data_IF_910539562144
#
_entry.id   IF_910539562144
#
_cell.length_a   1.000
_cell.length_b   1.000
_cell.length_c   1.000
_cell.angle_alpha   90.00
_cell.angle_beta   90.00
_cell.angle_gamma   90.00
#
_symmetry.space_group_name_H-M   'P 1'
#
loop_
_entity.id
_entity.type
_entity.pdbx_description
1 polymer ?
#
# COMPACT_ATOMS: atom_id res chain seq x y z
N UNK A 1 1.30 -4.89 -10.19
CA UNK A 1 2.13 -4.32 -10.84
C UNK A 1 3.37 -3.57 -9.50
N UNK A 2 4.62 -3.91 -9.71
CA UNK A 2 5.94 -4.05 -9.10
C UNK A 2 6.70 -2.74 -9.29
N UNK A 3 7.27 -1.67 -8.58
CA UNK A 3 7.99 -0.76 -8.54
C UNK A 3 9.17 -0.89 -8.23
N UNK A 4 10.58 -0.40 -8.46
CA UNK A 4 11.81 -0.83 -8.21
C UNK A 4 12.43 0.60 -8.53
N UNK A 5 13.08 0.88 -7.15
CA UNK A 5 14.34 1.82 -6.80
C UNK A 5 15.34 1.87 -7.41
N UNK A 6 15.45 2.85 -8.42
CA UNK A 6 16.94 2.44 -9.58
C UNK A 6 17.98 3.31 -8.41
N UNK A 7 18.60 2.40 -7.50
CA UNK A 7 19.29 2.57 -6.67
C UNK A 7 20.53 3.52 -7.42
N UNK A 8 21.19 3.60 -8.91
CA UNK A 8 22.16 4.20 -9.78
C UNK A 8 21.50 5.89 -8.77
N UNK A 9 20.93 6.67 -8.63
CA UNK A 9 20.64 7.78 -8.98
C UNK A 9 20.79 8.16 -7.14
N UNK A 10 21.64 8.59 -6.73
CA UNK A 10 22.58 9.06 -5.73
C UNK A 10 22.92 10.33 -4.92
N UNK A 11 21.68 11.17 -5.78
CA UNK A 11 22.17 12.67 -5.25
C UNK A 11 21.61 13.17 -4.72
N UNK A 12 20.52 12.56 -3.57
CA UNK A 12 19.62 13.74 -2.64
C UNK A 12 19.32 12.69 -1.78
N UNK A 13 20.14 11.41 -1.09
CA UNK A 13 19.92 10.90 0.23
C UNK A 13 21.19 10.55 1.18
N UNK A 14 21.96 11.38 1.04
CA UNK A 14 23.70 11.49 1.96
C UNK A 14 23.23 11.29 3.10
N UNK A 15 22.62 12.24 3.98
CA UNK A 15 22.35 12.47 5.00
C UNK A 15 21.44 10.80 6.04
N UNK A 16 20.36 10.24 5.43
CA UNK A 16 19.62 9.17 5.91
C UNK A 16 21.00 7.97 5.55
N UNK A 17 21.75 8.01 4.30
CA UNK A 17 22.07 7.22 4.06
C UNK A 17 23.36 6.90 5.47
N UNK A 18 24.20 7.95 5.44
CA UNK A 18 25.02 8.14 6.70
C UNK A 18 24.46 7.72 8.14
N UNK A 19 23.23 8.18 8.38
CA UNK A 19 22.74 7.88 9.33
C UNK A 19 22.54 6.15 9.73
N UNK A 20 22.32 5.84 8.69
CA UNK A 20 21.87 4.02 8.60
C UNK A 20 23.16 3.48 8.36
N UNK A 21 24.26 3.92 7.67
CA UNK A 21 25.76 3.51 8.04
C UNK A 21 26.02 3.45 9.64
N UNK A 22 25.98 4.24 10.36
CA UNK A 22 26.47 4.56 11.54
C UNK A 22 25.49 3.31 12.48
N UNK A 23 24.19 3.37 11.96
CA UNK A 23 23.38 2.17 13.08
C UNK A 23 23.92 0.93 12.57
N UNK A 24 24.35 0.89 11.11
CA UNK A 24 25.06 -0.43 10.91
C UNK A 24 26.24 -0.65 11.60
N UNK A 25 27.20 0.51 11.23
CA UNK A 25 28.63 -0.10 12.41
C UNK A 25 28.05 -0.46 13.93
N UNK A 26 27.37 0.08 14.21
CA UNK A 26 26.79 -0.32 15.88
C UNK A 26 26.19 -1.45 16.29
N UNK A 27 25.52 -1.58 14.81
CA UNK A 27 24.93 -2.95 15.20
C UNK A 27 25.86 -3.87 14.78
N UNK A 28 26.75 -3.83 13.82
CA UNK A 28 27.99 -4.80 13.86
C UNK A 28 28.60 -5.12 15.23
N UNK A 29 29.08 -3.87 15.56
CA UNK A 29 29.78 -3.88 17.10
C UNK A 29 29.09 -5.17 18.09
N UNK A 30 27.44 -4.39 18.02
CA UNK A 30 26.94 -4.85 19.15
C UNK A 30 26.78 -6.52 19.03
N UNK A 31 26.33 -6.88 17.72
CA UNK A 31 26.28 -8.26 17.05
C UNK A 31 27.94 -8.99 17.28
N UNK A 32 28.71 -8.55 17.33
CA UNK A 32 30.44 -8.97 17.91
C UNK A 32 30.28 -9.23 19.50
N UNK A 33 29.71 -8.64 19.84
CA UNK A 33 29.84 -8.78 21.40
C UNK A 33 28.51 -9.58 21.75
N UNK A 34 27.75 -9.89 21.07
CA UNK A 34 26.61 -10.48 21.78
C UNK A 34 27.39 -12.15 21.17
N UNK A 35 27.48 -12.08 19.96
CA UNK A 35 28.51 -13.65 19.68
C UNK A 35 29.63 -13.98 20.53
N UNK A 36 30.19 -13.08 20.94
CA UNK A 36 31.06 -13.30 22.26
C UNK A 36 30.60 -13.80 23.38
N UNK A 37 29.61 -13.05 23.87
CA UNK A 37 28.83 -13.49 25.21
C UNK A 37 27.42 -14.35 24.58
N UNK A 38 27.58 -15.36 23.78
CA UNK A 38 26.76 -16.30 23.35
C UNK A 38 24.97 -16.20 23.61
N UNK A 39 24.47 -14.46 23.58
CA UNK A 39 23.31 -13.98 23.80
C UNK A 39 22.36 -14.49 22.69
N UNK A 40 21.85 -15.65 22.88
CA UNK A 40 20.82 -15.64 20.97
C UNK A 40 20.29 -14.82 20.68
N UNK A 41 19.52 -14.52 21.52
CA UNK A 41 18.15 -13.26 21.53
C UNK A 41 18.74 -12.31 20.68
N UNK A 42 19.78 -11.42 21.16
CA UNK A 42 20.80 -10.14 20.81
C UNK A 42 21.37 -10.74 19.91
N UNK A 43 21.77 -11.95 19.11
CA UNK A 43 21.96 -11.80 17.85
C UNK A 43 21.58 -12.15 16.96
N UNK A 44 20.36 -12.73 17.12
CA UNK A 44 19.11 -12.60 15.88
C UNK A 44 18.41 -11.41 16.06
N UNK A 45 18.82 -10.48 16.69
CA UNK A 45 18.09 -8.66 17.00
C UNK A 45 18.77 -8.05 16.36
N UNK A 46 20.19 -8.33 16.29
CA UNK A 46 21.13 -7.76 15.35
C UNK A 46 21.39 -7.75 13.95
N UNK A 47 20.86 -9.27 13.96
CA UNK A 47 21.39 -9.48 12.37
C UNK A 47 20.45 -9.43 11.69
N UNK A 48 19.14 -9.57 11.89
CA UNK A 48 17.99 -8.83 11.59
C UNK A 48 18.29 -7.22 10.51
N UNK A 49 19.05 -6.49 11.99
CA UNK A 49 19.44 -4.92 11.20
C UNK A 49 20.22 -5.17 10.55
N UNK A 50 21.56 -5.77 10.31
CA UNK A 50 21.96 -6.09 9.15
C UNK A 50 21.78 -6.31 7.78
N UNK A 51 20.73 -7.17 7.68
CA UNK A 51 19.77 -7.46 6.72
C UNK A 51 19.71 -6.27 5.38
N UNK A 52 20.79 -6.26 4.15
CA UNK A 52 20.17 -5.04 3.05
C UNK A 52 19.98 -6.34 1.74
N UNK A 53 19.36 -5.13 1.23
CA UNK A 53 18.65 -6.29 -0.50
C UNK A 53 19.65 -5.58 -1.27
N UNK A 54 20.14 -6.41 -1.93
CA UNK A 54 21.04 -6.67 -2.61
C UNK A 54 20.70 -6.80 -4.16
N UNK A 55 21.44 -5.76 -5.40
CA UNK A 55 21.01 -6.13 -6.86
C UNK A 55 20.65 -7.35 -6.99
N UNK A 56 21.44 -8.19 -6.45
CA UNK A 56 20.98 -9.44 -7.18
C UNK A 56 19.39 -10.02 -6.45
N UNK A 57 19.02 -9.54 -5.43
CA UNK A 57 17.43 -10.16 -4.69
C UNK A 57 16.77 -8.99 -5.86
N UNK A 58 16.89 -7.71 -6.37
CA UNK A 58 16.05 -7.37 -7.56
C UNK A 58 16.02 -7.84 -8.76
N UNK A 59 17.24 -8.30 -9.24
CA UNK A 59 17.05 -9.09 -10.40
C UNK A 59 16.22 -10.61 -10.54
N UNK A 60 16.32 -11.04 -9.26
CA UNK A 60 15.96 -12.52 -8.99
C UNK A 60 14.66 -12.50 -8.97
N UNK A 61 14.23 -11.14 -8.06
CA UNK A 61 12.70 -10.48 -8.10
C UNK A 61 11.88 -10.56 -9.57
N UNK A 62 12.75 -9.75 -10.53
CA UNK A 62 12.26 -9.16 -11.97
C UNK A 62 12.41 -10.78 -12.65
N UNK A 63 13.03 -11.47 -12.33
CA UNK A 63 12.75 -12.87 -13.13
C UNK A 63 11.55 -13.63 -12.68
N UNK A 64 11.60 -13.72 -11.10
CA UNK A 64 10.56 -14.21 -10.98
C UNK A 64 9.14 -13.93 -11.43
N UNK A 65 9.09 -12.40 -11.03
CA UNK A 65 7.90 -11.66 -11.58
C UNK A 65 7.88 -11.73 -13.40
N UNK A 66 8.71 -11.88 -14.06
CA UNK A 66 8.93 -11.95 -15.68
C UNK A 66 7.90 -13.61 -15.77
N UNK A 67 8.56 -14.35 -14.85
CA UNK A 67 8.10 -15.78 -15.17
C UNK A 67 6.48 -15.82 -14.94
N UNK A 68 6.07 -15.59 -13.94
CA UNK A 68 4.70 -15.00 -13.33
C UNK A 68 3.73 -14.68 -14.17
N UNK A 69 4.64 -13.59 -14.97
CA UNK A 69 3.86 -12.55 -16.39
C UNK A 69 2.84 -11.52 -15.04
N UNK A 70 3.75 -11.34 -14.31
CA UNK A 70 3.38 -9.75 -13.28
C UNK A 70 3.95 -8.86 -13.54
N UNK A 71 3.57 -7.76 -14.63
CA UNK A 71 4.42 -6.44 -15.07
C UNK A 71 5.06 -5.79 -13.84
N UNK A 72 6.09 -5.55 -14.25
CA UNK A 72 7.06 -4.18 -13.25
C UNK A 72 7.52 -3.11 -14.11
N UNK A 73 8.18 -2.22 -13.48
CA UNK A 73 8.76 -0.97 -13.43
C UNK A 73 9.55 -0.44 -12.78
N UNK A 74 10.86 0.04 -13.45
CA UNK A 74 11.84 0.87 -12.94
C UNK A 74 11.62 2.40 -12.78
N UNK A 75 11.38 2.84 -11.79
CA UNK A 75 11.72 4.03 -11.31
C UNK A 75 12.87 4.96 -11.56
N UNK A 76 12.90 6.14 -12.25
CA UNK A 76 13.96 6.87 -12.34
C UNK A 76 15.06 6.87 -11.21
N UNK A 77 14.55 7.31 -9.92
CA UNK A 77 14.21 7.75 -8.69
C UNK A 77 13.20 6.62 -7.65
N UNK A 78 12.73 7.42 -6.87
CA UNK A 78 12.29 6.74 -6.12
C UNK A 78 10.67 6.11 -6.67
N UNK A 79 10.63 4.83 -5.96
CA UNK A 79 9.46 3.87 -6.25
C UNK A 79 8.12 4.29 -6.25
N UNK A 80 8.11 5.16 -4.75
CA UNK A 80 6.97 6.16 -4.56
C UNK A 80 6.61 6.65 -5.26
N UNK A 81 7.42 7.65 -5.89
CA UNK A 81 7.09 9.05 -6.25
C UNK A 81 6.87 8.49 -7.66
N UNK A 82 7.34 7.30 -8.42
CA UNK A 82 7.37 6.79 -9.52
C UNK A 82 5.23 6.38 -9.75
N UNK A 83 5.30 5.63 -8.64
CA UNK A 83 3.72 4.78 -8.23
C UNK A 83 3.28 6.15 -8.04
N UNK A 84 2.96 7.39 -7.25
CA UNK A 84 1.50 8.17 -7.28
C UNK A 84 1.99 8.84 -8.93
N UNK A 85 2.66 9.29 -9.10
CA UNK A 85 2.87 9.70 -10.52
C UNK A 85 1.52 8.71 -11.57
N UNK A 86 2.10 7.20 -11.66
CA UNK A 86 0.63 6.05 -12.25
C UNK A 86 -0.24 6.42 -11.44
N UNK A 87 -0.78 6.74 -10.09
CA UNK A 87 -2.22 6.80 -9.41
C UNK A 87 -2.67 8.10 -10.12
N UNK A 88 -1.91 9.01 -10.32
CA UNK A 88 -2.73 10.37 -10.79
C UNK A 88 -2.70 10.69 -11.87
N UNK A 89 -1.99 9.84 -12.93
CA UNK A 89 -2.32 9.44 -14.55
C UNK A 89 -3.40 8.61 -14.44
N UNK A 90 -4.16 7.78 -13.32
CA UNK A 90 -5.24 6.86 -13.47
C UNK A 90 -4.55 5.85 -14.43
N UNK A 91 -3.95 5.59 -14.29
CA UNK A 91 -3.17 3.66 -14.48
C UNK A 91 -3.35 2.79 -13.83
N UNK A 92 -3.19 3.02 -12.66
CA UNK A 92 -3.00 2.33 -11.03
C UNK A 92 -4.24 3.01 -10.25
N UNK A 93 -5.07 2.10 -9.45
CA UNK A 93 -5.69 2.56 -8.17
C UNK A 93 -5.14 3.32 -7.28
N UNK A 94 -4.09 2.68 -6.15
CA UNK A 94 -3.30 3.42 -5.47
C UNK A 94 -1.94 2.42 -5.54
N UNK A 95 -1.02 3.65 -4.34
CA UNK A 95 0.12 3.27 -4.34
C UNK A 95 -0.14 2.51 -2.89
N UNK A 96 0.81 0.98 -3.32
CA UNK A 96 1.05 0.13 -2.20
C UNK A 96 2.32 -0.06 -1.78
N UNK A 97 2.34 0.57 -0.33
CA UNK A 97 4.06 1.01 0.48
C UNK A 97 3.61 1.12 1.97
N UNK A 98 4.19 0.11 2.66
CA UNK A 98 5.14 0.73 3.77
C UNK A 98 5.10 2.37 3.90
N UNK A 99 5.73 2.87 3.84
CA UNK A 99 6.38 4.23 3.75
C UNK A 99 5.06 5.10 3.35
N UNK A 100 5.29 5.92 4.30
CA UNK A 100 4.13 7.36 4.25
C UNK A 100 4.60 8.24 3.60
N UNK A 101 5.41 8.20 2.61
CA UNK A 101 5.81 8.93 1.82
C UNK A 101 5.42 8.86 0.47
N UNK A 102 4.99 8.38 0.26
CA UNK A 102 4.08 8.00 -0.75
C UNK A 102 3.06 9.31 -1.43
N UNK A 103 2.68 9.66 0.29
CA UNK A 103 1.31 10.44 -0.07
C UNK A 103 2.06 11.61 -0.39
N UNK A 104 3.60 12.79 0.22
CA UNK A 104 4.33 13.61 0.02
C UNK A 104 4.58 13.70 -1.28
N UNK A 105 4.51 12.69 -2.47
CA UNK A 105 4.56 13.00 -3.54
C UNK A 105 3.18 13.07 -4.20
N UNK A 106 2.58 12.75 -3.30
CA UNK A 106 0.75 13.61 -4.23
C UNK A 106 0.05 12.40 -4.58
N UNK A 107 0.31 10.98 -3.94
CA UNK A 107 -0.65 9.71 -4.29
C UNK A 107 -1.80 10.27 -4.12
N UNK A 108 -3.33 9.65 -5.13
CA UNK A 108 -4.83 10.09 -4.41
C UNK A 108 -4.85 9.19 -3.25
N UNK A 109 -4.35 7.79 -3.67
CA UNK A 109 -4.79 7.03 -2.76
C UNK A 109 -3.54 5.90 -2.09
N UNK A 110 -3.51 6.06 -0.63
CA UNK A 110 -2.08 4.98 -0.33
C UNK A 110 -2.65 3.84 0.23
N UNK A 111 -1.93 2.79 -0.19
CA UNK A 111 -2.74 1.10 0.87
C UNK A 111 -1.40 0.62 1.71
N UNK A 112 -1.59 0.37 2.49
CA UNK A 112 -0.63 -0.10 3.80
C UNK A 112 -1.47 -2.04 4.27
N UNK A 113 -0.56 -2.46 4.84
CA UNK A 113 -0.64 -3.84 4.94
C UNK A 113 -1.03 -4.71 3.72
N UNK A 114 -0.68 -3.96 2.66
CA UNK A 114 -1.29 -4.89 1.08
C UNK A 114 0.11 -6.03 0.96
N UNK A 115 1.40 -6.10 1.43
CA UNK A 115 2.14 -6.83 1.26
C UNK A 115 2.71 -7.85 2.67
N UNK A 116 1.83 -7.31 3.35
CA UNK A 116 1.66 -8.00 4.96
C UNK A 116 1.59 -9.38 4.84
N UNK A 117 2.12 -10.29 5.85
CA UNK A 117 2.11 -11.76 5.90
C UNK A 117 0.60 -12.35 5.64
N UNK A 118 -0.05 -12.82 5.03
CA UNK A 118 -1.27 -13.06 5.23
C UNK A 118 -1.64 -14.30 6.55
N UNK A 119 -0.32 -14.65 6.91
CA UNK A 119 -0.61 -15.28 8.36
C UNK A 119 -0.73 -14.08 9.24
N UNK A 120 -0.48 -12.75 9.27
CA UNK A 120 -0.83 -11.66 10.44
C UNK A 120 -2.01 -11.58 10.14
N UNK A 121 -2.66 -11.62 8.99
CA UNK A 121 -4.30 -11.25 8.66
C UNK A 121 -4.47 -9.46 9.14
N UNK A 122 -3.71 -9.07 8.98
CA UNK A 122 -3.47 -7.76 9.32
C UNK A 122 -4.73 -6.92 7.85
N UNK A 123 -5.34 -5.86 8.08
CA UNK A 123 -6.51 -5.71 7.64
C UNK A 123 -5.85 -4.44 7.17
N UNK A 124 -5.69 -4.42 5.55
CA UNK A 124 -5.48 -3.35 4.66
C UNK A 124 -5.93 -1.95 5.03
N UNK A 125 -5.29 -0.78 5.01
CA UNK A 125 -5.36 0.19 5.50
C UNK A 125 -5.54 1.54 4.14
N UNK A 126 -6.50 2.36 4.19
CA UNK A 126 -6.53 3.06 3.05
C UNK A 126 -6.24 4.41 3.75
N UNK A 127 -5.40 4.90 3.05
CA UNK A 127 -5.07 6.43 3.16
C UNK A 127 -5.71 7.40 1.90
N UNK A 128 -6.67 7.96 2.00
CA UNK A 128 -7.52 9.27 1.04
C UNK A 128 -6.67 10.57 1.34
N UNK A 129 -5.53 10.90 0.25
CA UNK A 129 -4.85 12.41 0.16
C UNK A 129 -5.69 13.47 0.11
N UNK A 130 -6.67 13.36 -0.65
CA UNK A 130 -7.92 14.51 -0.76
C UNK A 130 -8.41 14.67 0.28
N UNK A 131 -8.62 13.82 1.48
CA UNK A 131 -9.43 13.89 2.70
C UNK A 131 -8.43 14.33 3.92
N UNK A 132 -7.02 13.80 4.11
CA UNK A 132 -5.87 14.16 4.55
C UNK A 132 -5.86 15.89 4.47
N UNK A 133 -5.88 16.81 3.30
CA UNK A 133 -5.53 17.77 2.91
C UNK A 133 -6.69 18.19 3.71
N UNK A 134 -7.60 17.74 3.27
CA UNK A 134 -9.20 18.90 4.16
C UNK A 134 -9.18 18.59 5.56
N UNK A 135 -9.16 17.61 5.85
CA UNK A 135 -9.37 17.67 7.34
C UNK A 135 -8.09 18.51 7.98
N UNK A 136 -6.99 18.69 7.40
CA UNK A 136 -5.95 19.05 7.99
C UNK A 136 -6.01 20.67 7.70
N UNK A 137 -6.86 21.24 6.58
CA UNK A 137 -6.98 22.38 6.29
C UNK A 137 -5.69 22.74 5.47
N UNK A 138 -4.94 21.66 4.71
CA UNK A 138 -3.85 22.03 4.01
C UNK A 138 -3.73 22.43 2.57
N UNK A 139 -2.78 22.70 2.12
CA UNK A 139 -2.37 22.48 0.78
C UNK A 139 -1.68 21.57 0.33
N UNK A 140 -0.95 21.00 -0.55
CA UNK A 140 0.13 20.07 -0.72
C UNK A 140 1.61 20.41 -0.40
N UNK A 141 1.32 22.07 -0.93
CA UNK A 141 2.80 22.31 -0.56
C UNK A 141 2.59 22.49 0.82
N UNK A 142 2.07 22.64 1.56
CA UNK A 142 2.22 23.11 3.25
C UNK A 142 2.37 21.34 3.89
N UNK A 143 1.32 20.69 3.14
CA UNK A 143 1.54 19.13 4.05
C UNK A 143 3.24 18.57 3.78
N UNK A 144 4.10 18.99 2.35
CA UNK A 144 5.31 18.71 2.30
C UNK A 144 6.06 19.74 3.37
N UNK A 145 5.82 20.67 3.88
CA UNK A 145 6.56 21.37 4.78
C UNK A 145 6.44 21.07 5.92
N UNK A 146 5.16 20.87 6.08
CA UNK A 146 4.71 19.65 7.43
C UNK A 146 5.48 18.60 7.70
N UNK A 147 5.29 17.42 6.68
CA UNK A 147 6.64 16.30 6.65
C UNK A 147 7.95 16.42 6.77
N UNK A 148 8.55 17.73 5.74
CA UNK A 148 9.69 18.05 6.05
C UNK A 148 10.23 18.81 7.91
N UNK A 149 9.37 18.95 8.41
CA UNK A 149 9.29 19.73 9.71
C UNK A 149 8.95 18.61 10.94
N UNK A 150 8.32 17.25 10.29
CA UNK A 150 8.01 15.94 10.99
C UNK A 150 9.92 14.88 11.37
N UNK A 151 10.40 15.11 9.75
CA UNK A 151 11.32 14.53 9.38
C UNK A 151 11.02 13.72 8.46
N UNK A 152 11.71 14.34 7.38
CA UNK A 152 11.93 13.41 6.07
C UNK A 152 13.21 12.67 5.87
N UNK A 153 13.03 11.87 4.72
CA UNK A 153 15.01 10.91 4.64
C UNK A 153 15.80 12.36 3.73
N UNK A 154 15.31 13.60 3.20
CA UNK A 154 16.17 13.90 2.69
C UNK A 154 17.01 15.38 3.10
N UNK A 155 16.33 15.76 4.28
CA UNK A 155 17.27 16.59 5.49
C UNK A 155 17.03 16.65 6.65
N UNK A 156 17.47 17.19 7.40
CA UNK A 156 17.32 17.30 8.97
C UNK A 156 16.21 17.53 9.73
N UNK A 157 15.83 17.94 10.72
CA UNK A 157 14.92 18.21 11.31
C UNK A 157 15.42 19.38 12.28
N UNK A 158 14.18 20.63 12.82
CA UNK A 158 14.12 21.18 13.56
C UNK A 158 14.02 21.06 15.01
N UNK A 159 15.21 20.76 15.96
CA UNK A 159 14.88 20.44 16.95
C UNK A 159 13.68 20.57 18.12
N UNK A 160 13.53 20.17 18.95
CA UNK A 160 12.31 20.47 19.79
C UNK A 160 11.02 20.87 19.03
N UNK A 161 10.62 20.25 17.80
CA UNK A 161 9.52 20.86 16.97
C UNK A 161 9.09 19.27 16.87
N UNK A 162 7.90 19.05 17.65
CA UNK A 162 7.38 17.83 17.52
C UNK A 162 5.72 17.43 16.77
N UNK A 163 5.20 16.70 16.55
CA UNK A 163 4.36 16.50 15.51
C UNK A 163 3.06 17.98 15.70
N UNK A 164 2.61 17.99 16.95
CA UNK A 164 1.49 19.00 16.96
C UNK A 164 1.60 20.47 17.16
N UNK A 165 3.42 20.58 17.33
CA UNK A 165 3.50 22.02 17.59
C UNK A 165 4.01 22.15 15.65
N UNK A 166 4.37 21.42 15.00
CA UNK A 166 4.67 21.86 13.38
C UNK A 166 3.34 22.03 12.96
N UNK A 167 2.12 21.31 13.48
CA UNK A 167 0.82 21.70 12.50
C UNK A 167 0.70 23.25 13.14
N UNK A 168 0.50 23.51 14.09
CA UNK A 168 0.14 24.79 14.55
C UNK A 168 1.08 25.89 14.03
N UNK A 169 2.29 25.30 13.76
CA UNK A 169 3.26 26.46 13.16
C UNK A 169 3.12 26.71 11.28
N UNK A 170 2.84 25.28 10.49
CA UNK A 170 2.37 25.37 9.24
C UNK A 170 1.19 25.89 9.56
N UNK A 171 0.16 25.73 10.12
CA UNK A 171 -1.37 26.77 10.36
C UNK A 171 -1.46 28.22 10.09
N UNK A 172 -0.40 28.55 11.04
CA UNK A 172 -0.25 29.82 11.56
C UNK A 172 0.66 30.79 10.58
N UNK A 173 1.82 30.30 9.91
CA UNK A 173 2.98 30.72 8.77
C UNK A 173 2.63 30.37 7.94
N UNK A 174 2.10 29.26 7.21
CA UNK A 174 1.61 28.82 5.75
C UNK A 174 3.19 28.09 5.67
N UNK A 175 4.28 28.47 5.81
CA UNK A 175 5.76 27.59 4.83
C UNK A 175 6.95 27.96 6.23
N UNK A 176 7.97 26.58 5.93
CA UNK A 176 8.88 26.79 6.41
C UNK A 176 10.00 28.18 6.84
N UNK A 177 9.60 29.21 5.35
CA UNK A 177 10.53 30.05 5.54
C UNK A 177 10.03 30.66 6.32
N UNK A 178 8.81 31.46 6.62
CA UNK A 178 7.83 32.33 7.57
C UNK A 178 7.94 31.45 8.84
N UNK A 179 8.06 30.40 9.24
CA UNK A 179 8.34 29.74 10.38
C UNK A 179 9.51 30.18 10.93
N UNK A 180 10.88 29.68 10.48
CA UNK A 180 12.15 30.50 10.45
C UNK A 180 12.16 31.77 11.03
N UNK A 181 11.37 32.93 10.68
CA UNK A 181 11.37 34.02 10.83
C UNK A 181 10.83 34.21 11.93
N UNK A 182 9.78 33.39 12.42
CA UNK A 182 8.69 33.83 13.34
C UNK A 182 9.20 33.03 14.94
N UNK A 183 9.84 31.86 14.69
CA UNK A 183 10.68 31.13 15.96
C UNK A 183 11.70 31.50 16.91
N UNK A 184 11.97 31.34 17.59
CA UNK A 184 12.90 31.44 18.86
C UNK A 184 14.13 30.48 18.26
N UNK A 185 14.76 31.04 17.56
CA UNK A 185 16.29 30.77 16.95
C UNK A 185 17.36 30.18 18.11
N UNK A 186 17.05 30.63 19.34
CA UNK A 186 18.09 30.22 20.32
C UNK A 186 17.83 28.69 21.25
N UNK A 187 16.09 29.11 20.78
CA UNK A 187 15.38 27.44 21.67
C UNK A 187 15.21 26.52 20.03
N UNK A 188 15.04 26.63 19.14
CA UNK A 188 14.35 25.91 18.15
C UNK A 188 16.02 26.16 17.07
N UNK A 189 17.29 26.27 17.29
CA UNK A 189 18.19 26.07 16.10
C UNK A 189 17.89 25.42 14.66
N UNK A 190 17.94 25.88 13.78
CA UNK A 190 17.65 25.04 12.40
C UNK A 190 19.22 24.40 11.81
N UNK A 191 18.93 23.19 11.31
CA UNK A 191 20.17 22.74 11.25
C UNK A 191 20.94 23.59 10.49
N UNK A 192 22.34 23.24 10.49
CA UNK A 192 23.41 24.28 9.65
C UNK A 192 23.32 23.60 8.40
N UNK A 193 23.13 24.66 6.80
CA UNK A 193 22.94 24.15 5.76
C UNK A 193 22.10 23.28 5.06
N UNK A 194 20.98 23.92 6.61
CA UNK A 194 19.34 22.68 6.02
C UNK A 194 19.05 22.94 4.74
N UNK A 195 19.29 22.00 3.45
CA UNK A 195 18.37 21.27 2.65
C UNK A 195 17.06 21.03 2.14
N UNK A 196 16.18 22.37 3.26
CA UNK A 196 14.92 21.82 3.11
C UNK A 196 14.14 22.76 1.82
N UNK A 197 14.75 23.18 1.18
CA UNK A 197 14.03 24.12 -0.27
C UNK A 197 14.39 22.63 -1.14
N UNK A 198 15.52 22.03 -1.41
CA UNK A 198 15.67 21.06 -2.24
C UNK A 198 15.19 19.37 -1.92
N UNK A 199 14.63 19.41 -0.40
CA UNK A 199 13.73 18.20 -0.40
C UNK A 199 12.25 18.43 -0.73
N UNK A 200 11.66 20.05 -0.57
CA UNK A 200 10.67 20.38 -0.70
C UNK A 200 10.80 20.52 -2.44
N UNK A 201 11.68 20.34 -3.06
CA UNK A 201 11.75 20.72 -4.51
C UNK A 201 11.42 18.69 -4.97
N UNK A 202 12.27 17.92 -4.56
CA UNK A 202 12.15 16.84 -4.86
C UNK A 202 10.85 16.01 -4.53
N UNK A 203 10.32 16.52 -3.70
CA UNK A 203 8.81 16.03 -2.97
C UNK A 203 7.65 16.87 -4.38
N UNK A 204 7.77 17.90 -4.63
CA UNK A 204 6.77 18.36 -5.91
C UNK A 204 6.95 18.35 -7.56
N UNK A 205 8.72 18.15 -7.38
CA UNK A 205 8.60 17.76 -8.84
C UNK A 205 10.07 16.75 -9.00
N UNK A 206 9.47 15.41 -8.40
CA UNK A 206 10.04 14.25 -8.47
C UNK A 206 10.28 13.41 -10.06
N UNK A 207 11.65 13.19 -9.90
CA UNK A 207 12.07 12.35 -11.51
C UNK A 207 11.06 10.97 -11.54
N UNK A 208 10.19 10.80 -12.16
CA UNK A 208 9.10 10.06 -12.02
C UNK A 208 9.29 9.03 -13.77
N UNK A 209 9.10 7.77 -13.65
CA UNK A 209 8.17 7.11 -15.36
C UNK A 209 6.79 7.99 -15.78
N UNK A 210 7.01 8.66 -16.85
CA UNK A 210 5.51 8.88 -17.63
C UNK A 210 5.11 8.16 -17.48
N UNK A 211 3.92 8.52 -16.60
CA UNK A 211 2.67 7.42 -16.63
C UNK A 211 2.10 6.96 -17.98
N UNK A 212 1.23 7.94 -18.95
CA UNK A 212 0.78 7.76 -20.52
C UNK A 212 1.61 6.40 -21.18
N UNK A 213 3.25 6.67 -20.81
CA UNK A 213 3.87 5.74 -21.59
C UNK A 213 3.65 4.75 -20.99
N UNK A 214 3.43 4.24 -20.13
CA UNK A 214 3.61 2.45 -19.75
C UNK A 214 2.25 1.55 -19.60
N UNK A 215 2.60 0.67 -20.55
CA UNK A 215 1.61 -0.46 -20.87
C UNK A 215 1.94 -1.07 -19.75
N UNK A 216 0.62 -2.00 -18.94
CA UNK A 216 0.63 -2.68 -18.30
C UNK A 216 0.18 -4.23 -18.40
N UNK A 217 0.45 -5.00 -18.80
CA UNK A 217 0.13 -6.12 -19.25
C UNK A 217 0.54 -6.99 -18.30
N UNK A 218 -0.41 -7.93 -18.21
CA UNK A 218 -0.39 -9.37 -17.13
C UNK A 218 -0.10 -10.49 -18.30
N UNK A 219 0.91 -10.95 -18.46
CA UNK A 219 1.01 -12.67 -19.35
C UNK A 219 0.79 -13.51 -18.59
N UNK A 220 0.60 -14.78 -19.66
CA UNK A 220 0.40 -16.09 -19.16
C UNK A 220 1.29 -16.47 -18.01
N UNK A 221 1.29 -17.09 -16.89
CA UNK A 221 2.74 -17.71 -16.54
C UNK A 221 3.21 -18.55 -16.92
N UNK A 222 4.49 -18.90 -16.64
CA UNK A 222 5.45 -20.14 -17.59
C UNK A 222 5.72 -20.96 -16.58
N UNK A 223 4.82 -21.87 -16.36
CA UNK A 223 5.11 -23.18 -15.21
C UNK A 223 6.30 -23.82 -15.24
N UNK A 224 7.14 -24.19 -16.56
CA UNK A 224 8.16 -25.08 -16.51
C UNK A 224 8.90 -24.02 -16.51
N UNK A 225 9.04 -23.04 -16.65
CA UNK A 225 10.59 -21.88 -16.42
C UNK A 225 10.34 -21.59 -15.07
N UNK A 226 9.31 -21.43 -14.78
CA UNK A 226 9.00 -21.66 -12.61
C UNK A 226 9.70 -22.44 -12.23
N UNK A 227 9.22 -23.94 -12.37
CA UNK A 227 9.99 -24.97 -12.05
C UNK A 227 11.56 -24.70 -11.90
N UNK A 228 11.66 -24.82 -12.93
CA UNK A 228 13.59 -25.12 -13.12
C UNK A 228 13.78 -23.85 -12.39
N UNK A 229 13.48 -22.70 -12.48
CA UNK A 229 14.41 -21.67 -11.60
C UNK A 229 13.84 -21.61 -10.11
N UNK A 230 12.84 -21.93 -9.64
CA UNK A 230 12.42 -21.97 -8.27
C UNK A 230 12.70 -23.68 -7.50
N UNK A 231 12.65 -24.47 -8.29
CA UNK A 231 12.93 -25.98 -7.59
C UNK A 231 14.98 -26.43 -7.89
N UNK A 232 14.79 -26.29 -9.10
CA UNK A 232 16.24 -26.65 -9.62
C UNK A 232 17.25 -25.75 -9.22
N UNK A 233 17.15 -24.06 -9.49
CA UNK A 233 18.18 -23.12 -9.03
C UNK A 233 17.87 -22.67 -7.18
N UNK A 234 16.65 -23.21 -7.01
CA UNK A 234 16.55 -22.10 -5.43
C UNK A 234 16.14 -23.05 -5.24
N UNK A 235 16.03 -24.54 -5.28
CA UNK A 235 15.95 -25.49 -3.99
C UNK A 235 14.83 -25.47 -3.35
N UNK A 236 13.23 -24.81 -3.91
CA UNK A 236 12.55 -25.25 -3.45
C UNK A 236 11.31 -26.36 -3.90
N UNK A 237 10.18 -26.27 -2.76
CA UNK A 237 9.52 -27.60 -3.11
C UNK A 237 9.09 -27.39 -4.05
N UNK A 238 8.63 -28.53 -5.45
CA UNK A 238 8.02 -28.99 -6.23
C UNK A 238 6.31 -28.58 -6.31
N UNK A 239 6.21 -29.50 -5.34
CA UNK A 239 4.61 -29.62 -5.07
C UNK A 239 4.07 -28.28 -4.33
N UNK A 240 4.95 -27.46 -3.79
CA UNK A 240 4.21 -26.18 -3.51
C UNK A 240 4.49 -25.00 -4.69
N UNK A 241 5.25 -25.27 -5.67
CA UNK A 241 5.45 -23.79 -6.73
C UNK A 241 4.57 -24.76 -7.80
N UNK A 242 4.31 -26.01 -8.14
CA UNK A 242 3.14 -26.69 -8.90
C UNK A 242 2.00 -25.97 -7.95
N UNK A 243 1.73 -26.12 -7.04
CA UNK A 243 0.35 -25.46 -6.42
C UNK A 243 0.17 -24.31 -6.21
N UNK A 244 1.38 -23.34 -6.45
CA UNK A 244 1.10 -21.98 -6.58
C UNK A 244 0.92 -21.38 -7.90
N UNK A 245 1.77 -22.02 -8.94
CA UNK A 245 1.75 -21.92 -10.03
C UNK A 245 -0.29 -22.10 -10.57
N UNK A 246 -0.92 -23.31 -10.24
CA UNK A 246 -2.73 -23.29 -10.34
C UNK A 246 -3.56 -22.48 -9.79
N UNK A 247 -2.51 -21.80 -8.94
CA UNK A 247 -3.57 -20.97 -7.93
C UNK A 247 -3.65 -19.67 -9.13
N UNK A 248 -2.40 -19.52 -9.07
CA UNK A 248 -2.61 -17.79 -10.45
C UNK A 248 -3.08 -18.01 -11.68
N UNK A 249 -2.61 -19.43 -12.25
CA UNK A 249 -3.72 -19.29 -13.04
C UNK A 249 -4.93 -19.19 -13.54
N UNK A 250 -5.18 -20.59 -11.95
CA UNK A 250 -7.24 -19.73 -11.93
C UNK A 250 -7.28 -18.81 -11.52
N UNK A 251 -6.39 -17.54 -10.96
CA UNK A 251 -6.64 -16.23 -10.57
C UNK A 251 -7.54 -15.19 -12.11
N UNK A 252 -6.61 -15.63 -12.92
CA UNK A 252 -6.44 -14.92 -14.21
C UNK A 252 -7.89 -15.45 -14.97
N UNK A 253 -8.40 -16.46 -14.39
CA UNK A 253 -9.53 -17.08 -15.94
C UNK A 253 -10.95 -16.29 -14.87
N UNK A 254 -10.62 -15.36 -13.94
CA UNK A 254 -11.75 -14.76 -13.78
C UNK A 254 -11.96 -13.55 -14.55
N UNK A 255 -13.65 -13.83 -15.27
CA UNK A 255 -13.79 -13.23 -16.28
C UNK A 255 -13.61 -12.47 -16.23
N UNK A 256 -13.04 -11.34 -17.70
CA UNK A 256 -12.64 -9.72 -17.89
C UNK A 256 -13.84 -8.77 -17.75
N UNK A 257 -15.38 -9.70 -17.66
CA UNK A 257 -16.38 -8.78 -17.09
C UNK A 257 -17.09 -8.95 -15.77
N UNK A 258 -16.22 -8.28 -14.94
CA UNK A 258 -16.60 -8.93 -13.73
C UNK A 258 -18.25 -9.01 -13.39
N UNK A 259 -18.49 -9.53 -12.38
CA UNK A 259 -20.29 -9.51 -12.17
C UNK A 259 -20.37 -8.56 -10.97
N UNK A 260 -21.08 -7.88 -10.39
CA UNK A 260 -21.48 -7.49 -9.57
C UNK A 260 -21.08 -7.72 -7.89
N UNK A 261 -22.12 -9.47 -8.23
CA UNK A 261 -21.56 -9.86 -6.78
C UNK A 261 -19.80 -10.49 -6.50
N UNK A 262 -18.97 -9.92 -7.74
CA UNK A 262 -17.75 -10.06 -7.68
C UNK A 262 -16.91 -8.94 -6.73
N UNK A 263 -17.50 -7.60 -6.60
CA UNK A 263 -17.26 -6.28 -6.45
C UNK A 263 -18.19 -6.47 -4.69
N UNK A 264 -19.23 -6.56 -4.81
CA UNK A 264 -20.12 -6.75 -3.37
C UNK A 264 -20.36 -7.79 -2.73
N UNK A 265 -19.86 -7.73 -1.25
CA UNK A 265 -20.02 -9.07 -0.56
C UNK A 265 -21.97 -9.32 -0.35
N UNK A 266 -22.18 -10.50 -0.81
CA UNK A 266 -23.69 -10.48 -0.73
C UNK A 266 -24.14 -10.34 0.49
N UNK A 267 -25.02 -9.73 1.12
CA UNK A 267 -25.45 -9.37 2.67
C UNK A 267 -27.03 -9.82 2.80
N UNK A 268 -27.37 -10.74 1.77
CA UNK A 268 -28.62 -11.58 2.11
C UNK A 268 -29.90 -11.16 0.73
N UNK A 269 -30.76 -12.18 0.81
CA UNK A 269 -31.87 -11.83 -0.54
C UNK A 269 -32.83 -11.86 0.48
N UNK A 270 -33.21 -9.84 -0.18
CA UNK A 270 -34.87 -9.92 0.34
C UNK A 270 -35.71 -10.83 -0.31
N UNK A 271 -36.32 -11.63 0.65
CA UNK A 271 -37.89 -12.75 0.27
C UNK A 271 -39.05 -12.01 0.52
N UNK A 272 -39.53 -11.17 -0.50
CA UNK A 272 -40.89 -10.73 -0.18
C UNK A 272 -41.90 -12.02 0.09
N UNK A 273 -42.48 -12.13 1.58
CA UNK A 273 -43.15 -13.31 2.35
C UNK A 273 -44.59 -12.34 1.58
N UNK A 274 -44.78 -13.26 0.67
CA UNK A 274 -46.42 -13.54 0.25
C UNK A 274 -47.34 -13.29 1.37
N UNK A 275 -48.47 -12.15 1.38
CA UNK A 275 -49.60 -12.03 2.19
C UNK A 275 -50.10 -13.48 2.04
N UNK A 276 -50.58 -13.98 3.38
CA UNK A 276 -51.40 -15.25 3.26
C UNK A 276 -52.93 -14.09 2.82
N UNK A 277 -53.90 -14.30 3.04
CA UNK A 277 -55.11 -14.19 1.96
C UNK A 277 -55.60 -13.94 3.68
N UNK A 278 -56.12 -12.78 4.35
CA UNK A 278 -56.83 -11.98 5.11
C UNK A 278 -58.32 -12.84 5.07
N UNK A 279 -58.25 -13.65 6.34
CA UNK A 279 -59.83 -14.22 6.65
C UNK A 279 -60.58 -13.11 7.47
N UNK A 280 -61.06 -12.69 6.07
CA UNK A 280 -61.92 -11.56 6.58
C UNK A 280 -62.91 -12.28 7.86
N UNK A 281 -63.34 -11.23 8.63
CA UNK A 281 -64.28 -11.29 9.47
C UNK A 281 -65.24 -12.04 9.87
N UNK A 282 -65.98 -12.52 10.76
CA UNK A 282 -67.26 -13.05 10.82
C UNK A 282 -68.17 -11.98 10.78
N UNK A 283 -69.28 -12.80 9.67
CA UNK A 283 -70.75 -12.31 9.58
C UNK A 283 -71.76 -13.21 10.66
N UNK A 284 -72.43 -12.51 11.48
CA UNK A 284 -73.19 -14.25 12.33
C UNK A 284 -74.38 -14.43 11.33
N UNK A 285 -74.40 -15.59 11.29
CA UNK A 285 -75.69 -16.70 11.40
C UNK A 285 -76.72 -16.50 11.02
N UNK A 286 -77.50 -17.28 9.75
CA UNK A 286 -78.42 -17.76 10.07
C UNK A 286 -78.72 -19.14 8.36
N UNK A 287 -79.43 -20.01 9.22
CA UNK A 287 -79.69 -21.24 7.91
C UNK A 287 -79.67 -21.15 6.47
N UNK A 288 -79.10 -23.03 6.86
CA UNK A 288 -80.18 -23.92 6.09
C UNK A 288 -80.41 -24.09 4.47
N UNK A 289 -80.59 -24.54 3.75
CA UNK A 289 -79.98 -25.86 3.63
C UNK A 289 -79.93 -26.17 2.54
N UNK A 290 -79.47 -27.72 2.43
CA UNK A 290 -79.58 -29.06 1.49
C UNK A 290 -78.31 -29.13 -0.13
N UNK A 291 -78.13 -30.77 -0.07
CA UNK A 291 -78.05 -31.29 -0.93
C UNK A 291 -76.78 -31.63 -1.74
N UNK A 292 -75.86 -32.12 -1.55
CA UNK A 292 -75.32 -33.61 -2.34
C UNK A 292 -74.17 -33.01 -3.56
N UNK A 293 -73.44 -33.95 -3.68
CA UNK A 293 -72.31 -33.32 -4.45
C UNK A 293 -71.97 -33.52 -6.39
N UNK A 294 -71.53 -32.42 -6.68
CA UNK A 294 -71.76 -32.76 -8.41
C UNK A 294 -70.35 -33.11 -8.90
N UNK A 295 -69.63 -34.01 -9.41
CA UNK A 295 -67.99 -34.63 -9.78
C UNK A 295 -68.15 -33.97 -11.83
N UNK A 296 -67.13 -33.36 -12.21
CA UNK A 296 -66.65 -33.72 -13.54
C UNK A 296 -65.78 -32.17 -13.57
N UNK A 297 -64.28 -33.02 -14.16
CA UNK A 297 -63.94 -33.15 -15.63
C UNK A 297 -63.49 -31.67 -16.25
N UNK A 298 -62.52 -31.84 -16.19
CA UNK A 298 -61.33 -31.32 -17.34
C UNK A 298 -61.61 -31.25 -19.06
N UNK A 299 -61.02 -29.86 -19.47
CA UNK A 299 -61.03 -29.41 -21.13
C UNK A 299 -61.17 -28.12 -20.77
N UNK A 300 -59.82 -27.68 -22.00
CA UNK A 300 -59.29 -28.17 -23.04
C UNK A 300 -57.45 -27.61 -22.76
#
# INVERSE_FOLDING_TARGET
MYTFKNVNIFLFEPLQLEKRGERRAEAEKLLAQAQEAGEQENIDKFSKRLVKVTKQHNEECKRLLTLMGVPYVEAPCEAEASCAALVKSGKVYATATEDMDGLTFGTTVLLRHLTASEAKKLPIQEFHFSRILLEMGLTHQQFIDLCILLGCDYCGTIKGIGPKRAIDLIKQHGSIEEILVNIDSNKHPAPEDWLYKEARSLFLEPEVIDGPSVDLKWNEPDEDALIQFMCAEKQFSEDRIRNGCKKITKSRQGSTQGRLDTFFTVTGSISSKRKEPEIKGSTKKKQKTSATPGKFKKGK
#
